data_IF_196871636392
#
_entry.id   IF_196871636392
#
_cell.length_a   1.000
_cell.length_b   1.000
_cell.length_c   1.000
_cell.angle_alpha   90.00
_cell.angle_beta   90.00
_cell.angle_gamma   90.00
#
_symmetry.space_group_name_H-M   'P 1'
#
loop_
_entity.id
_entity.type
_entity.pdbx_description
1 polymer ?
#
# COMPACT_ATOMS: atom_id res chain seq x y z
N UNK A 1 13.50 -69.77 45.76
CA UNK A 1 13.61 -68.46 44.65
C UNK A 1 13.43 -67.24 46.18
N UNK A 2 14.26 -66.97 46.61
CA UNK A 2 15.24 -65.93 45.60
C UNK A 2 14.45 -64.40 45.40
N UNK A 3 15.03 -63.28 45.15
CA UNK A 3 15.79 -62.46 45.95
C UNK A 3 15.33 -61.03 46.00
N UNK A 4 16.53 -60.07 47.34
CA UNK A 4 16.21 -58.98 47.24
C UNK A 4 16.31 -57.80 46.19
N UNK A 5 15.96 -56.65 45.82
CA UNK A 5 16.30 -55.57 44.80
C UNK A 5 15.57 -54.45 45.98
N UNK A 6 16.39 -54.07 46.97
CA UNK A 6 17.44 -52.38 46.48
C UNK A 6 17.08 -51.27 46.14
N UNK A 7 16.62 -50.13 46.68
CA UNK A 7 16.33 -49.04 46.54
C UNK A 7 17.66 -48.15 46.04
N UNK A 8 17.80 -46.92 45.52
CA UNK A 8 18.60 -46.70 45.43
C UNK A 8 18.21 -45.00 45.70
N UNK A 9 18.95 -44.56 46.81
CA UNK A 9 19.88 -42.72 46.83
C UNK A 9 18.84 -41.59 46.28
N UNK A 10 18.54 -40.98 48.02
CA UNK A 10 18.52 -39.71 47.88
C UNK A 10 19.80 -38.97 47.30
N UNK A 11 19.51 -38.21 46.11
CA UNK A 11 20.41 -36.96 45.21
C UNK A 11 20.24 -35.58 46.32
N UNK A 12 21.43 -35.21 46.82
CA UNK A 12 21.55 -34.01 46.58
C UNK A 12 21.38 -33.19 46.24
N UNK A 13 20.27 -31.78 46.28
CA UNK A 13 20.58 -30.43 45.36
C UNK A 13 21.08 -29.72 45.72
N UNK A 14 22.10 -29.02 45.49
CA UNK A 14 23.04 -28.31 45.71
C UNK A 14 22.00 -26.01 45.71
N UNK A 15 22.25 -25.41 46.19
CA UNK A 15 21.45 -24.27 46.36
C UNK A 15 21.90 -23.72 44.90
N UNK A 16 21.06 -23.35 44.13
CA UNK A 16 21.35 -22.48 43.02
C UNK A 16 21.38 -20.70 43.46
N UNK A 17 22.03 -20.57 43.66
CA UNK A 17 22.83 -19.22 43.45
C UNK A 17 22.05 -17.83 42.90
N UNK A 18 22.08 -17.04 44.31
CA UNK A 18 21.22 -15.41 44.38
C UNK A 18 22.03 -14.76 43.30
N UNK A 19 21.04 -14.20 42.46
CA UNK A 19 22.12 -13.28 41.76
C UNK A 19 21.20 -11.95 41.21
N UNK A 20 19.65 -11.56 42.31
CA UNK A 20 19.07 -10.65 41.85
C UNK A 20 18.52 -9.18 42.36
N UNK A 21 19.71 -9.44 43.16
CA UNK A 21 19.91 -8.07 44.21
C UNK A 21 20.32 -6.30 43.95
N UNK A 22 21.28 -7.47 42.88
CA UNK A 22 22.32 -5.64 42.67
C UNK A 22 21.99 -4.69 41.44
N UNK A 23 21.37 -5.40 40.53
CA UNK A 23 20.91 -5.03 39.76
C UNK A 23 19.68 -3.23 39.52
N UNK A 24 19.17 -3.38 40.44
CA UNK A 24 17.82 -2.52 40.74
C UNK A 24 18.49 -1.50 41.31
N UNK A 25 19.45 -1.13 42.13
CA UNK A 25 19.85 0.24 42.65
C UNK A 25 20.71 1.05 41.33
N UNK A 26 21.66 0.59 40.88
CA UNK A 26 21.66 1.22 39.72
C UNK A 26 20.98 2.23 38.78
N UNK A 27 19.89 1.71 38.08
CA UNK A 27 18.95 2.15 37.50
C UNK A 27 18.31 3.49 38.10
N UNK A 28 18.12 3.91 39.52
CA UNK A 28 17.65 5.24 40.17
C UNK A 28 18.87 5.85 40.07
N UNK A 29 20.18 5.69 39.88
CA UNK A 29 20.66 6.66 40.13
C UNK A 29 20.95 7.44 38.83
N UNK A 30 20.63 6.55 37.69
CA UNK A 30 20.87 6.99 36.50
C UNK A 30 19.68 8.09 35.74
N UNK A 31 18.40 7.88 36.46
CA UNK A 31 17.42 8.50 36.09
C UNK A 31 17.48 9.97 36.55
N UNK A 32 17.96 10.21 37.59
CA UNK A 32 17.99 11.58 38.39
C UNK A 32 18.99 12.60 37.63
N UNK A 33 19.71 12.51 36.70
CA UNK A 33 20.98 12.98 36.28
C UNK A 33 20.40 13.54 34.98
N UNK A 34 19.74 12.80 33.90
CA UNK A 34 18.95 13.64 32.99
C UNK A 34 17.75 14.43 33.18
N UNK A 35 16.49 14.41 34.12
CA UNK A 35 16.28 15.58 34.59
C UNK A 35 16.10 16.75 34.61
N UNK A 36 17.25 17.18 35.25
CA UNK A 36 17.68 18.47 34.67
C UNK A 36 17.88 19.18 34.04
N UNK A 37 18.52 18.56 33.31
CA UNK A 37 19.04 18.66 31.64
C UNK A 37 17.78 18.79 30.87
N UNK A 38 17.19 18.14 30.98
CA UNK A 38 15.75 18.74 30.02
C UNK A 38 14.70 19.31 30.38
N UNK A 39 14.49 20.46 31.36
CA UNK A 39 13.83 21.50 32.27
C UNK A 39 14.42 22.64 31.20
N UNK A 40 15.85 22.66 31.42
CA UNK A 40 16.00 24.29 30.99
C UNK A 40 15.92 23.91 29.04
N UNK A 41 16.23 22.98 28.84
CA UNK A 41 15.75 23.23 26.90
C UNK A 41 14.52 23.42 26.82
N UNK A 42 13.55 23.04 27.29
CA UNK A 42 11.86 23.02 27.25
C UNK A 42 11.71 24.72 27.48
N UNK A 43 12.35 25.18 28.67
CA UNK A 43 11.90 26.82 28.88
C UNK A 43 12.75 27.61 28.52
N UNK A 44 13.87 27.63 27.75
CA UNK A 44 14.20 28.09 26.66
C UNK A 44 13.15 28.29 25.27
N UNK A 45 12.69 27.25 24.70
CA UNK A 45 12.15 27.05 23.84
C UNK A 45 11.17 28.21 24.08
N UNK A 46 10.00 27.65 24.80
CA UNK A 46 8.94 27.93 25.51
C UNK A 46 9.35 30.44 25.30
N UNK A 47 10.03 30.17 26.23
CA UNK A 47 10.59 31.55 26.25
C UNK A 47 10.90 32.60 24.79
N UNK A 48 11.70 31.49 24.06
CA UNK A 48 11.37 31.82 22.49
C UNK A 48 10.24 32.18 22.10
N UNK A 49 9.48 31.40 21.85
CA UNK A 49 8.22 31.40 21.30
C UNK A 49 7.56 32.72 21.74
N UNK A 50 7.50 32.89 23.45
CA UNK A 50 6.93 34.05 24.17
C UNK A 50 7.23 35.30 23.46
N UNK A 51 8.77 34.95 23.31
CA UNK A 51 9.58 36.38 22.79
C UNK A 51 8.70 36.44 21.18
N UNK A 52 8.71 36.11 20.23
CA UNK A 52 8.11 35.76 19.10
C UNK A 52 7.01 36.58 18.84
N UNK A 53 6.31 35.68 20.00
CA UNK A 53 4.69 36.50 20.32
C UNK A 53 4.45 37.91 20.32
N UNK A 54 5.50 38.42 20.87
CA UNK A 54 5.30 39.32 21.51
C UNK A 54 6.38 40.56 20.82
N UNK A 55 7.46 40.49 19.70
CA UNK A 55 7.60 41.37 18.77
C UNK A 55 6.91 41.47 17.66
N UNK A 56 5.33 40.79 17.25
CA UNK A 56 5.13 41.35 16.04
C UNK A 56 4.00 42.15 16.16
N UNK A 57 4.84 43.10 15.52
CA UNK A 57 3.17 44.94 15.37
C UNK A 57 3.30 44.51 14.49
N UNK A 58 2.70 43.75 13.24
CA UNK A 58 2.54 44.07 11.95
C UNK A 58 1.09 42.77 11.85
N UNK A 59 -0.20 43.09 11.30
CA UNK A 59 -0.60 42.30 10.56
C UNK A 59 -2.30 42.67 10.68
N UNK A 60 -3.11 43.54 11.26
CA UNK A 60 -4.25 43.38 11.19
C UNK A 60 -4.83 43.97 9.77
N UNK A 61 -5.38 43.35 8.88
CA UNK A 61 -5.84 43.32 7.97
C UNK A 61 -7.36 44.19 7.77
N UNK A 62 -7.18 44.93 6.75
CA UNK A 62 -8.70 44.75 6.50
C UNK A 62 -8.77 44.85 4.99
N UNK A 63 -9.77 44.39 4.46
CA UNK A 63 -10.42 44.18 3.16
C UNK A 63 -9.81 43.13 2.58
N UNK A 64 -10.86 42.48 1.78
CA UNK A 64 -11.22 40.90 0.96
C UNK A 64 -10.39 41.14 -0.09
N UNK A 65 -9.03 40.78 -0.65
CA UNK A 65 -8.25 40.29 -1.31
C UNK A 65 -7.67 38.76 -1.14
N UNK A 66 -8.28 37.63 -1.54
CA UNK A 66 -7.68 36.51 -1.54
C UNK A 66 -6.38 36.94 -2.87
N UNK A 67 -5.57 36.87 -1.94
CA UNK A 67 -3.72 36.63 -2.32
C UNK A 67 -3.52 35.04 -2.69
N UNK A 68 -3.31 34.37 -3.00
CA UNK A 68 -2.86 32.75 -4.07
C UNK A 68 -1.92 33.18 -4.19
N UNK A 69 -0.64 32.70 -3.53
CA UNK A 69 0.72 32.49 -4.23
C UNK A 69 0.76 31.31 -4.94
N UNK A 70 1.34 31.55 -6.40
CA UNK A 70 1.39 30.49 -6.88
C UNK A 70 0.26 29.95 -8.13
N UNK A 71 -0.05 30.88 -8.74
CA UNK A 71 -1.18 30.40 -9.62
C UNK A 71 -0.11 29.72 -11.15
N UNK A 72 -1.07 28.21 -11.26
CA UNK A 72 -1.15 27.67 -12.74
C UNK A 72 -2.52 27.82 -13.20
N UNK A 73 -3.38 28.97 -13.07
CA UNK A 73 -3.91 28.99 -13.67
C UNK A 73 -4.12 28.45 -15.45
N UNK A 74 -4.64 27.50 -15.51
CA UNK A 74 -4.95 26.87 -17.03
C UNK A 74 -5.78 27.99 -17.87
N UNK A 75 -5.22 28.76 -18.51
CA UNK A 75 -6.02 29.42 -19.12
C UNK A 75 -7.20 28.55 -20.34
N UNK A 76 -8.75 29.14 -20.42
CA UNK A 76 -9.00 28.33 -20.94
C UNK A 76 -8.49 28.22 -22.30
N UNK A 77 -9.39 27.14 -23.48
CA UNK A 77 -8.76 27.05 -25.03
C UNK A 77 -9.48 28.14 -25.15
N UNK A 78 -9.32 28.38 -26.55
CA UNK A 78 -9.51 29.61 -27.64
C UNK A 78 -11.46 29.71 -27.32
N UNK A 79 -12.09 28.90 -27.04
CA UNK A 79 -13.55 28.32 -26.86
C UNK A 79 -14.04 28.37 -25.36
N UNK A 80 -13.12 28.67 -24.72
CA UNK A 80 -13.64 29.02 -23.39
C UNK A 80 -13.88 27.50 -22.48
N UNK A 81 -13.56 26.76 -22.69
CA UNK A 81 -13.51 25.08 -22.19
C UNK A 81 -12.32 25.35 -21.15
N UNK A 82 -12.73 25.22 -19.89
CA UNK A 82 -11.54 24.55 -18.79
C UNK A 82 -11.67 23.16 -18.93
N UNK A 83 -10.84 22.58 -19.12
CA UNK A 83 -10.80 20.74 -18.71
C UNK A 83 -10.73 20.79 -17.66
N UNK A 84 -11.18 19.95 -18.09
CA UNK A 84 -12.26 18.79 -15.95
C UNK A 84 -11.31 18.17 -15.79
N UNK A 85 -10.36 17.67 -15.02
CA UNK A 85 -10.00 16.54 -14.67
C UNK A 85 -10.30 15.40 -15.22
N UNK A 86 -10.01 14.43 -16.29
CA UNK A 86 -10.68 13.57 -16.68
C UNK A 86 -9.70 11.95 -15.73
N UNK A 87 -10.67 11.53 -15.38
CA UNK A 87 -10.49 10.37 -14.71
C UNK A 87 -9.54 9.19 -15.71
N UNK A 88 -8.53 8.94 -15.51
CA UNK A 88 -7.19 8.02 -16.39
C UNK A 88 -8.48 6.87 -16.60
N UNK A 89 -8.85 6.73 -17.94
CA UNK A 89 -9.29 5.60 -18.60
C UNK A 89 -8.14 5.27 -19.53
N UNK A 90 -7.35 4.48 -20.03
CA UNK A 90 -6.56 4.16 -21.03
C UNK A 90 -7.56 3.78 -22.16
N UNK A 91 -7.14 4.42 -23.21
CA UNK A 91 -8.07 3.78 -24.43
C UNK A 91 -7.86 2.36 -24.65
N UNK A 92 -8.45 1.07 -24.42
CA UNK A 92 -8.27 0.12 -25.13
C UNK A 92 -8.18 0.19 -26.78
N UNK A 93 -6.81 -0.55 -27.28
CA UNK A 93 -6.95 -0.36 -28.86
C UNK A 93 -8.44 -0.92 -29.85
N UNK A 94 -8.47 -0.07 -30.41
CA UNK A 94 -9.94 -0.31 -30.78
C UNK A 94 -9.92 -1.75 -31.44
N UNK A 95 -11.16 -2.88 -31.22
CA UNK A 95 -10.95 -4.18 -31.46
C UNK A 95 -11.10 -4.90 -32.53
N UNK A 96 -10.65 -4.03 -33.82
CA UNK A 96 -10.71 -3.96 -35.01
C UNK A 96 -9.57 -4.80 -35.52
N UNK A 97 -8.61 -5.51 -35.07
CA UNK A 97 -7.24 -5.91 -35.73
C UNK A 97 -6.97 -7.30 -35.16
N UNK A 98 -7.95 -7.75 -34.24
CA UNK A 98 -7.75 -8.93 -34.32
C UNK A 98 -8.37 -10.04 -35.66
N UNK A 99 -7.84 -10.34 -36.51
CA UNK A 99 -7.60 -10.84 -38.01
C UNK A 99 -7.29 -12.21 -37.88
N UNK A 100 -8.06 -12.92 -37.59
CA UNK A 100 -8.20 -14.75 -37.63
C UNK A 100 -9.40 -14.93 -36.90
N UNK A 101 -10.08 -14.90 -36.78
CA UNK A 101 -11.57 -15.78 -36.53
C UNK A 101 -12.49 -16.00 -37.86
N UNK A 102 -12.32 -16.74 -38.81
CA UNK A 102 -12.89 -17.29 -39.58
C UNK A 102 -14.76 -17.59 -39.09
N UNK A 103 -15.74 -16.76 -39.81
CA UNK A 103 -17.09 -17.12 -39.42
C UNK A 103 -17.08 -18.68 -39.42
N UNK A 104 -16.99 -19.37 -38.44
CA UNK A 104 -17.33 -20.74 -38.48
C UNK A 104 -18.87 -21.03 -37.07
N UNK A 105 -19.79 -21.58 -37.99
CA UNK A 105 -21.22 -22.40 -37.05
C UNK A 105 -20.78 -23.14 -36.03
N UNK A 106 -20.53 -22.14 -34.75
CA UNK A 106 -20.17 -22.63 -33.52
C UNK A 106 -21.22 -22.73 -32.07
N UNK A 107 -22.14 -23.35 -32.33
CA UNK A 107 -23.40 -23.15 -31.34
C UNK A 107 -22.11 -23.19 -30.14
N UNK A 108 -22.13 -21.54 -29.33
CA UNK A 108 -21.81 -21.30 -27.98
C UNK A 108 -22.11 -22.00 -26.85
N UNK A 109 -21.56 -23.23 -27.23
CA UNK A 109 -21.64 -24.32 -25.56
C UNK A 109 -20.65 -23.37 -24.72
N UNK A 110 -21.44 -23.36 -23.85
CA UNK A 110 -20.73 -22.42 -22.62
C UNK A 110 -19.47 -23.42 -22.49
N UNK A 111 -18.12 -22.69 -22.18
CA UNK A 111 -17.01 -23.87 -21.48
C UNK A 111 -17.25 -24.32 -20.54
N UNK A 112 -17.38 -25.77 -20.57
CA UNK A 112 -17.23 -26.50 -19.89
C UNK A 112 -16.92 -26.08 -18.15
N UNK A 113 -17.46 -26.43 -17.31
CA UNK A 113 -16.89 -25.98 -15.57
C UNK A 113 -15.66 -27.05 -15.51
N UNK A 114 -14.57 -26.34 -15.77
CA UNK A 114 -13.71 -27.36 -15.69
C UNK A 114 -13.81 -27.77 -13.93
N UNK A 115 -13.28 -29.07 -13.52
CA UNK A 115 -13.65 -29.91 -12.18
C UNK A 115 -11.88 -29.82 -11.78
N UNK A 116 -12.11 -29.63 -10.26
CA UNK A 116 -10.74 -30.41 -9.98
C UNK A 116 -9.44 -30.03 -10.02
N UNK A 117 -8.92 -29.42 -10.07
CA UNK A 117 -7.19 -29.00 -10.35
C UNK A 117 -6.82 -27.84 -9.44
N UNK A 118 -8.06 -27.39 -8.35
CA UNK A 118 -7.64 -26.20 -7.28
C UNK A 118 -7.20 -24.93 -8.41
N UNK A 119 -7.48 -25.25 -9.15
CA UNK A 119 -6.83 -23.69 -9.78
C UNK A 119 -7.86 -22.72 -10.08
N UNK A 120 -7.74 -21.25 -9.88
CA UNK A 120 -9.09 -20.31 -10.09
C UNK A 120 -9.82 -20.70 -11.80
N UNK A 121 -10.66 -20.59 -11.48
CA UNK A 121 -11.64 -20.76 -12.68
C UNK A 121 -11.75 -19.78 -13.45
N UNK A 122 -10.63 -18.24 -13.33
CA UNK A 122 -10.63 -16.67 -13.58
C UNK A 122 -9.74 -16.75 -15.04
N UNK A 123 -9.44 -16.88 -16.35
CA UNK A 123 -8.88 -16.01 -17.02
C UNK A 123 -7.79 -15.07 -16.92
N UNK A 124 -6.74 -15.33 -16.67
CA UNK A 124 -5.80 -13.91 -16.22
C UNK A 124 -5.64 -12.97 -17.30
N UNK A 125 -5.87 -11.64 -16.81
CA UNK A 125 -6.13 -10.66 -18.33
C UNK A 125 -4.82 -10.35 -18.35
N UNK A 126 -4.79 -9.47 -19.45
CA UNK A 126 -3.80 -8.59 -20.93
C UNK A 126 -3.11 -7.93 -19.44
N UNK A 127 -1.86 -7.96 -19.24
CA UNK A 127 -1.27 -6.91 -18.93
C UNK A 127 -0.87 -5.76 -19.95
N UNK A 128 -1.67 -4.91 -20.06
CA UNK A 128 -1.34 -4.16 -21.26
C UNK A 128 -0.14 -2.73 -20.69
N UNK A 129 0.69 -2.41 -21.94
CA UNK A 129 1.93 -1.56 -21.83
C UNK A 129 1.43 -0.30 -22.09
N UNK A 130 1.47 0.71 -21.00
CA UNK A 130 0.94 2.14 -21.11
C UNK A 130 1.72 2.92 -22.91
N UNK A 131 0.23 2.78 -23.46
CA UNK A 131 0.87 3.78 -24.70
C UNK A 131 0.97 5.41 -24.82
N UNK A 132 1.09 5.43 -23.57
CA UNK A 132 1.64 7.08 -23.15
C UNK A 132 2.40 7.13 -21.75
N UNK A 133 2.99 7.96 -21.52
CA UNK A 133 3.85 7.73 -19.99
C UNK A 133 2.99 8.86 -19.35
N UNK A 134 2.36 8.41 -18.56
CA UNK A 134 1.35 9.58 -17.60
C UNK A 134 1.69 9.49 -15.80
N UNK A 135 2.00 10.52 -15.67
CA UNK A 135 2.33 10.43 -13.90
C UNK A 135 0.91 9.82 -13.23
N UNK A 136 1.64 8.30 -12.70
CA UNK A 136 -0.05 7.97 -11.54
C UNK A 136 -0.35 9.54 -10.73
N UNK A 137 -1.76 9.47 -10.65
CA UNK A 137 -2.18 10.88 -9.53
C UNK A 137 -1.91 10.54 -8.32
N UNK A 138 -1.11 11.02 -7.47
CA UNK A 138 -1.36 11.05 -6.13
C UNK A 138 -2.01 10.91 -5.08
N UNK A 139 -2.26 10.81 -4.46
CA UNK A 139 -3.28 9.95 -3.07
C UNK A 139 -2.37 10.29 -1.82
N UNK A 140 -3.20 10.43 -0.97
CA UNK A 140 -3.06 10.41 1.01
C UNK A 140 -4.43 9.72 0.95
N UNK A 141 -3.99 8.06 1.74
CA UNK A 141 -4.97 7.15 2.82
C UNK A 141 -4.36 7.16 3.77
N UNK A 142 -4.90 7.02 5.31
CA UNK A 142 -4.99 6.34 6.71
C UNK A 142 -4.42 4.93 6.27
N UNK A 143 -3.55 4.17 6.36
CA UNK A 143 -3.75 2.68 6.62
C UNK A 143 -4.23 1.81 7.21
N UNK A 144 -4.46 0.39 7.43
CA UNK A 144 -4.99 -0.17 8.62
C UNK A 144 -4.55 0.25 9.88
N UNK A 145 -3.15 0.21 10.14
CA UNK A 145 -2.48 0.83 11.40
C UNK A 145 -2.60 2.05 11.83
N UNK A 146 -3.07 2.44 10.80
CA UNK A 146 -3.26 4.33 11.34
C UNK A 146 -1.97 4.90 10.85
N UNK A 147 -0.92 4.79 10.12
CA UNK A 147 -0.22 5.25 9.18
C UNK A 147 -0.83 6.19 8.43
N UNK A 148 0.13 7.19 8.03
CA UNK A 148 -0.56 8.02 6.70
C UNK A 148 0.21 6.95 5.35
N UNK A 149 -0.13 7.04 4.74
CA UNK A 149 0.09 6.37 3.22
C UNK A 149 -0.07 7.31 2.10
N UNK A 150 0.99 7.74 1.69
CA UNK A 150 0.85 8.61 0.29
C UNK A 150 1.95 8.42 -0.85
N UNK A 151 0.89 7.96 -2.13
CA UNK A 151 1.55 7.31 -2.98
C UNK A 151 2.93 8.09 -3.47
N UNK A 152 3.02 9.03 -3.30
CA UNK A 152 4.34 9.79 -3.65
C UNK A 152 5.56 9.64 -2.55
N UNK A 153 5.38 9.08 -1.47
CA UNK A 153 6.36 8.75 -0.39
C UNK A 153 7.23 7.47 -1.19
N UNK A 154 6.94 6.74 -1.86
CA UNK A 154 6.97 5.26 -2.98
C UNK A 154 8.24 6.14 -4.24
N UNK A 155 8.11 7.46 -4.35
CA UNK A 155 8.99 7.84 -5.40
C UNK A 155 10.54 7.41 -5.57
N UNK A 156 11.37 6.73 -6.41
CA UNK A 156 12.14 6.35 -6.60
C UNK A 156 12.13 4.76 -6.49
N UNK A 157 10.49 4.20 -6.33
CA UNK A 157 10.58 2.17 -5.91
C UNK A 157 9.46 2.38 -7.51
N UNK A 158 9.32 1.16 -7.93
CA UNK A 158 8.73 0.75 -8.92
C UNK A 158 7.23 0.32 -7.67
N UNK A 159 6.15 0.74 -8.29
CA UNK A 159 4.71 0.72 -7.25
C UNK A 159 3.93 -0.41 -8.28
N UNK A 160 3.69 -1.36 -7.88
CA UNK A 160 2.22 -2.26 -8.14
C UNK A 160 1.38 -1.97 -7.39
N UNK A 161 0.22 -1.04 -7.42
CA UNK A 161 -1.19 -0.43 -7.33
C UNK A 161 -2.06 -1.67 -7.14
N UNK A 162 -2.88 -2.24 -6.60
CA UNK A 162 -3.63 -3.05 -6.92
C UNK A 162 -4.98 -2.72 -6.05
N UNK A 163 -6.09 -2.33 -6.90
CA UNK A 163 -7.52 -2.17 -6.58
C UNK A 163 -8.51 -3.32 -6.61
N UNK A 164 -8.69 -3.54 -5.48
CA UNK A 164 -9.13 -4.72 -4.88
C UNK A 164 -10.51 -4.59 -3.96
N UNK A 165 -11.25 -5.69 -3.75
CA UNK A 165 -12.38 -6.17 -2.45
C UNK A 165 -12.21 -7.05 -2.03
N UNK A 166 -12.57 -6.95 -0.55
CA UNK A 166 -12.52 -8.48 0.38
C UNK A 166 -13.50 -9.59 -0.13
N UNK A 167 -14.88 -8.86 -0.67
CA UNK A 167 -15.82 -9.69 -1.28
C UNK A 167 -15.25 -10.06 -2.55
N UNK A 168 -14.49 -9.80 -3.35
CA UNK A 168 -14.37 -9.86 -4.90
C UNK A 168 -13.28 -11.38 -5.33
N UNK A 169 -14.14 -12.35 -5.47
CA UNK A 169 -13.41 -13.71 -5.46
C UNK A 169 -11.78 -13.90 -6.31
N UNK A 170 -11.50 -13.31 -7.51
CA UNK A 170 -10.70 -12.79 -8.17
C UNK A 170 -9.71 -12.38 -7.39
N UNK A 171 -9.87 -11.56 -6.72
CA UNK A 171 -8.62 -10.69 -5.99
C UNK A 171 -8.54 -11.54 -4.69
N UNK A 172 -8.90 -12.04 -4.25
CA UNK A 172 -8.69 -12.73 -3.22
C UNK A 172 -7.89 -14.11 -3.51
N UNK A 173 -7.87 -14.37 -4.59
CA UNK A 173 -6.93 -15.56 -5.43
C UNK A 173 -5.86 -14.90 -6.21
N UNK A 174 -5.59 -13.69 -6.22
CA UNK A 174 -4.36 -12.85 -6.37
C UNK A 174 -3.52 -12.63 -5.31
N UNK A 175 -4.36 -12.66 -4.09
CA UNK A 175 -3.17 -11.94 -2.88
C UNK A 175 -1.81 -12.59 -2.82
N UNK A 176 -2.11 -13.70 -2.96
CA UNK A 176 -0.74 -14.76 -2.81
C UNK A 176 0.19 -14.47 -3.49
N UNK A 177 0.05 -14.14 -4.96
CA UNK A 177 0.89 -13.92 -5.57
C UNK A 177 1.25 -11.96 -5.32
N UNK A 178 0.59 -11.03 -5.02
CA UNK A 178 1.20 -9.63 -4.42
C UNK A 178 1.62 -10.38 -3.29
N UNK A 179 1.84 -10.93 -2.53
CA UNK A 179 2.69 -11.24 -1.19
C UNK A 179 3.99 -11.32 -1.56
N UNK A 180 3.89 -12.64 -2.53
CA UNK A 180 4.93 -13.17 -3.45
C UNK A 180 6.00 -12.11 -3.75
N UNK A 181 5.45 -11.13 -4.58
CA UNK A 181 5.85 -10.41 -5.28
C UNK A 181 6.71 -8.96 -4.08
N UNK A 182 6.07 -8.68 -3.62
CA UNK A 182 6.25 -8.17 -1.67
C UNK A 182 7.90 -8.58 -1.36
N UNK A 183 7.71 -9.86 -1.05
CA UNK A 183 8.90 -10.91 -0.36
C UNK A 183 10.03 -11.04 -1.45
N UNK A 184 9.83 -11.32 -2.91
CA UNK A 184 10.89 -11.16 -3.29
C UNK A 184 11.66 -9.98 -4.22
N UNK A 185 10.64 -8.72 -3.97
CA UNK A 185 11.27 -8.05 -4.52
C UNK A 185 11.31 -6.34 -3.71
N UNK A 186 10.56 -6.74 -2.64
CA UNK A 186 10.61 -5.67 -1.95
C UNK A 186 11.95 -5.14 -1.52
N UNK A 187 12.82 -5.48 -0.79
CA UNK A 187 14.62 -5.22 -0.86
C UNK A 187 14.75 -4.85 -2.06
N UNK A 188 14.59 -5.19 -3.61
CA UNK A 188 14.95 -4.75 -4.57
C UNK A 188 14.24 -3.41 -5.34
N UNK A 189 13.63 -2.20 -4.54
CA UNK A 189 12.85 -1.49 -4.84
C UNK A 189 12.07 -1.22 -5.28
N UNK A 190 10.80 -2.37 -5.17
CA UNK A 190 9.39 -2.47 -5.64
C UNK A 190 8.96 -2.57 -4.50
N UNK A 191 7.68 -1.77 -4.59
CA UNK A 191 6.34 -1.48 -3.27
C UNK A 191 5.13 -2.07 -4.15
N UNK A 192 4.37 -2.81 -3.28
CA UNK A 192 2.75 -3.42 -3.65
C UNK A 192 2.40 -2.17 -2.52
N UNK A 193 0.95 -2.34 -3.17
CA UNK A 193 -0.15 -1.26 -2.45
C UNK A 193 -1.44 -1.78 -2.89
N UNK A 194 -1.83 -2.46 -1.81
CA UNK A 194 -3.15 -2.84 -2.45
C UNK A 194 -4.55 -1.95 -1.71
N UNK A 195 -5.37 -1.27 -2.26
CA UNK A 195 -6.19 -0.48 -1.98
C UNK A 195 -7.56 -0.59 -2.21
N UNK A 196 -8.14 -1.38 -0.85
CA UNK A 196 -9.48 -1.85 -0.89
C UNK A 196 -10.75 -0.76 -1.46
N UNK A 197 -11.42 -1.33 -2.07
CA UNK A 197 -12.52 -0.72 -2.68
C UNK A 197 -13.87 -1.07 -1.64
N UNK A 198 -13.61 -1.88 -0.57
CA UNK A 198 -15.08 -2.17 0.05
C UNK A 198 -15.42 -0.72 0.62
N UNK A 199 -17.06 -0.81 1.59
CA UNK A 199 -17.41 -0.13 1.82
C UNK A 199 -16.46 1.06 2.66
N UNK A 200 -16.89 2.47 3.27
CA UNK A 200 -16.60 3.23 3.90
C UNK A 200 -17.11 2.71 5.22
N UNK A 201 -16.17 2.59 6.30
CA UNK A 201 -16.34 1.49 7.66
C UNK A 201 -15.87 0.28 7.95
N UNK A 202 -15.56 -0.09 6.27
CA UNK A 202 -14.59 -1.65 6.69
C UNK A 202 -14.04 -2.10 6.84
N UNK A 203 -13.04 -0.94 7.19
CA UNK A 203 -11.37 -0.99 8.16
C UNK A 203 -11.17 -2.15 8.81
N UNK A 204 -12.26 -2.69 9.66
CA UNK A 204 -11.50 -4.12 10.53
C UNK A 204 -12.05 -4.87 9.50
N UNK A 205 -13.27 -5.01 8.83
CA UNK A 205 -13.01 -6.54 7.79
C UNK A 205 -11.77 -6.69 7.15
N UNK A 206 -11.49 -5.10 6.44
CA UNK A 206 -10.45 -5.34 5.52
C UNK A 206 -8.82 -6.03 6.65
N UNK A 207 -8.60 -5.26 7.18
CA UNK A 207 -7.79 -5.87 8.89
C UNK A 207 -7.95 -7.41 9.28
N UNK A 208 -8.84 -7.46 9.32
CA UNK A 208 -9.27 -9.08 9.43
C UNK A 208 -8.66 -10.45 8.42
N UNK A 209 -9.38 -9.25 6.90
CA UNK A 209 -8.67 -10.72 6.09
C UNK A 209 -7.59 -10.46 5.84
N UNK A 210 -6.58 -9.06 5.45
CA UNK A 210 -5.10 -8.33 5.90
C UNK A 210 -4.15 -9.67 6.68
N UNK A 211 -4.82 -9.67 7.86
CA UNK A 211 -4.28 -10.37 8.89
C UNK A 211 -4.36 -12.26 8.53
N UNK A 212 -5.76 -12.52 8.08
CA UNK A 212 -5.97 -14.14 7.92
C UNK A 212 -4.94 -14.74 6.70
N UNK A 213 -4.56 -14.00 5.93
CA UNK A 213 -4.24 -13.74 4.45
C UNK A 213 -2.77 -13.69 4.40
N UNK A 214 -1.86 -13.15 5.28
CA UNK A 214 -0.92 -12.63 5.86
C UNK A 214 0.02 -11.75 4.81
N UNK A 215 -1.01 -10.73 4.63
CA UNK A 215 -0.73 -9.52 3.88
C UNK A 215 0.45 -8.56 3.86
N UNK A 216 1.60 -8.67 3.90
CA UNK A 216 2.91 -8.18 3.84
C UNK A 216 3.11 -6.96 3.09
N UNK A 217 2.08 -6.22 2.43
CA UNK A 217 2.33 -4.69 1.98
C UNK A 217 0.88 -3.60 2.87
N UNK A 218 1.27 -2.45 2.33
CA UNK A 218 0.26 -1.58 2.50
C UNK A 218 -1.50 -1.85 2.15
N UNK A 219 -2.43 -1.94 2.54
CA UNK A 219 -3.46 -1.98 2.02
C UNK A 219 -4.69 -1.50 3.01
N UNK A 220 -4.54 0.03 2.18
CA UNK A 220 -5.69 0.84 3.10
C UNK A 220 -6.73 0.89 2.17
N UNK A 221 -7.83 1.36 2.64
CA UNK A 221 -9.50 1.46 2.88
C UNK A 221 -10.06 2.94 1.60
N UNK A 222 -10.21 3.06 0.61
CA UNK A 222 -10.34 4.18 -0.21
C UNK A 222 -11.41 4.99 0.16
N UNK A 223 -11.53 5.86 0.39
CA UNK A 223 -12.53 6.85 0.85
C UNK A 223 -13.16 7.90 -0.52
N UNK A 224 -13.02 7.11 -1.44
CA UNK A 224 -13.43 7.86 -2.66
C UNK A 224 -12.11 8.75 -3.64
N UNK A 225 -11.43 8.94 -3.00
CA UNK A 225 -10.08 9.34 -3.52
C UNK A 225 -9.33 8.85 -4.35
N UNK A 226 -9.53 7.61 -4.64
CA UNK A 226 -8.33 6.81 -5.78
C UNK A 226 -9.57 6.37 -6.61
N UNK A 227 -10.91 6.19 -6.16
CA UNK A 227 -11.47 6.03 -7.26
C UNK A 227 -11.98 7.01 -8.01
N UNK A 228 -11.70 8.62 -7.51
CA UNK A 228 -11.90 9.58 -8.33
C UNK A 228 -10.58 9.77 -9.87
N UNK A 229 -9.66 9.42 -9.22
CA UNK A 229 -8.51 9.79 -9.65
C UNK A 229 -8.23 9.04 -10.69
N UNK A 230 -8.40 7.25 -10.37
CA UNK A 230 -8.33 6.41 -11.24
C UNK A 230 -9.15 5.52 -11.72
N UNK A 231 -10.28 6.41 -11.63
CA UNK A 231 -11.96 6.10 -12.30
C UNK A 231 -12.88 5.24 -11.64
N UNK A 232 -13.80 5.16 -11.71
CA UNK A 232 -15.30 4.10 -11.77
C UNK A 232 -14.36 3.01 -12.04
N UNK A 233 -13.90 2.41 -11.72
CA UNK A 233 -13.83 0.93 -12.43
C UNK A 233 -14.85 -0.24 -12.58
N UNK A 234 -15.03 -0.05 -13.67
CA UNK A 234 -15.87 -1.54 -14.14
C UNK A 234 -15.81 -2.93 -13.56
N UNK A 235 -13.97 -3.00 -13.27
CA UNK A 235 -13.63 -4.06 -12.89
C UNK A 235 -12.96 -4.13 -12.05
N UNK A 236 -13.06 -5.10 -11.17
CA UNK A 236 -11.99 -5.35 -9.56
C UNK A 236 -11.15 -6.76 -10.05
N UNK A 237 -10.14 -7.26 -9.73
CA UNK A 237 -8.87 -6.48 -9.09
C UNK A 237 -8.46 -5.30 -10.50
N UNK A 238 -8.05 -4.24 -10.64
CA UNK A 238 -7.44 -3.61 -11.40
C UNK A 238 -5.78 -3.03 -11.26
N UNK A 239 -5.08 -3.97 -11.75
CA UNK A 239 -3.39 -3.39 -11.34
C UNK A 239 -2.64 -2.02 -12.28
N UNK A 240 -2.29 -1.17 -11.78
CA UNK A 240 -1.55 -0.52 -12.22
C UNK A 240 0.00 -0.31 -11.93
N UNK A 241 1.06 -0.85 -13.01
CA UNK A 241 2.23 -0.80 -12.68
C UNK A 241 2.62 0.55 -12.75
N UNK A 242 3.59 1.23 -12.05
CA UNK A 242 4.18 2.54 -11.53
C UNK A 242 5.78 2.09 -12.02
N UNK A 243 6.87 2.86 -12.88
CA UNK A 243 7.76 3.10 -12.37
C UNK A 243 8.47 3.99 -11.33
N UNK A 244 9.56 4.13 -10.99
CA UNK A 244 10.11 5.17 -9.92
C UNK A 244 9.80 6.66 -10.31
N UNK A 245 9.54 6.86 -10.80
CA UNK A 245 8.94 8.23 -11.66
C UNK A 245 7.46 8.32 -11.03
N UNK A 246 6.85 7.52 -10.63
CA UNK A 246 5.19 7.29 -10.75
C UNK A 246 5.06 7.19 -12.21
N UNK A 247 5.64 7.01 -12.83
CA UNK A 247 4.85 6.68 -14.39
C UNK A 247 3.92 5.08 -14.64
N UNK A 248 2.80 5.38 -15.04
CA UNK A 248 2.47 4.32 -15.15
C UNK A 248 2.83 3.65 -16.42
N UNK A 249 3.22 2.68 -16.38
CA UNK A 249 4.32 1.75 -17.35
C UNK A 249 2.86 0.24 -17.74
N UNK A 250 2.42 -0.30 -16.84
CA UNK A 250 1.37 -1.57 -17.11
C UNK A 250 0.07 -0.79 -16.42
N UNK A 251 -1.02 -1.18 -17.27
CA UNK A 251 -2.11 -1.53 -16.64
C UNK A 251 -2.66 -3.07 -17.12
N UNK A 252 -3.95 -3.48 -15.62
CA UNK A 252 -4.81 -4.53 -16.30
C UNK A 252 -5.69 -4.75 -15.39
N UNK A 253 -7.07 -4.90 -16.19
CA UNK A 253 -8.21 -4.99 -15.55
C UNK A 253 -8.64 -6.32 -15.62
N UNK A 254 -8.00 -6.88 -14.11
CA UNK A 254 -9.00 -8.18 -13.87
C UNK A 254 -7.56 -9.20 -13.44
N UNK A 255 -7.79 -10.48 -13.00
CA UNK A 255 -6.66 -11.25 -12.35
C UNK A 255 -5.35 -11.43 -13.10
N UNK A 256 -4.09 -11.04 -12.50
CA UNK A 256 -2.92 -11.40 -12.86
C UNK A 256 -2.47 -12.52 -12.27
N UNK A 257 -1.79 -13.41 -12.85
CA UNK A 257 -0.66 -14.35 -12.22
C UNK A 257 0.74 -13.44 -11.45
N UNK A 258 1.00 -14.09 -10.79
CA UNK A 258 3.07 -14.06 -10.74
C UNK A 258 3.47 -13.78 -11.47
N UNK A 259 3.63 -14.79 -12.90
CA UNK A 259 4.92 -14.49 -13.41
C UNK A 259 4.35 -13.07 -14.67
N UNK A 260 3.45 -12.93 -14.67
CA UNK A 260 3.06 -11.61 -15.52
C UNK A 260 3.37 -9.83 -14.76
N UNK A 261 2.86 -10.57 -13.45
CA UNK A 261 3.31 -9.40 -12.46
C UNK A 261 5.07 -8.51 -12.46
N UNK A 262 5.39 -10.56 -12.53
CA UNK A 262 7.11 -10.47 -12.22
C UNK A 262 7.95 -10.18 -13.09
N UNK A 263 7.29 -10.15 -14.65
CA UNK A 263 8.19 -9.85 -15.92
C UNK A 263 8.15 -8.21 -15.50
N UNK A 264 7.07 -7.80 -15.59
CA UNK A 264 6.72 -6.48 -15.84
C UNK A 264 7.55 -5.84 -14.64
N UNK A 265 7.86 -5.97 -13.83
CA UNK A 265 8.36 -5.65 -12.48
C UNK A 265 9.88 -5.68 -12.93
N UNK A 266 10.50 -6.92 -13.34
CA UNK A 266 11.90 -7.22 -13.95
C UNK A 266 11.90 -6.19 -15.16
N UNK A 267 10.97 -6.22 -16.09
CA UNK A 267 11.45 -5.26 -17.25
C UNK A 267 11.53 -3.81 -16.78
N UNK A 268 11.57 -2.97 -15.84
CA UNK A 268 11.26 -1.72 -15.18
C UNK A 268 12.27 -1.91 -13.88
N UNK A 269 12.98 -3.39 -13.71
CA UNK A 269 14.01 -2.87 -12.52
C UNK A 269 15.79 -2.68 -13.56
N UNK A 270 15.06 -3.28 -15.13
CA UNK A 270 16.62 -3.28 -15.49
C UNK A 270 16.60 -1.72 -16.82
N UNK A 271 15.37 -1.30 -16.56
CA UNK A 271 15.08 0.23 -17.39
C UNK A 271 16.36 1.15 -16.81
#
# INVERSE_FOLDING_TARGET
>A
MEARISGPAVGNREPRHRNGIKAITKIRAFMDKKSVFWTGVIGLVIALIVIAWLTDPFGLAPDGQEHTPDGQEHAPDQNGHVEEPQAYVPELPDTAEVTGLTPGNDTITEPDPHPDTGQPTWRPAELFPATRVYQGPDFELEDLDGSRLRLSDYEGRIIVLNLWATWCPPCRDEVPALIRLQEEYGDRGVQVIGVSLDENGARQKVADFAQSFGVNYPTPVDDGRVQEKYGPLSVIPTTYILDGGRNIRFYAPGYLEYAQMEAAVEELLND
#
